data_IF_969637734123
#
_entry.id   IF_969637734123
#
_cell.length_a   1.000
_cell.length_b   1.000
_cell.length_c   1.000
_cell.angle_alpha   90.00
_cell.angle_beta   90.00
_cell.angle_gamma   90.00
#
_symmetry.space_group_name_H-M   'P 1'
#
loop_
_entity.id
_entity.type
_entity.pdbx_description
1 polymer ?
#
# COMPACT_ATOMS: atom_id res chain seq x y z
N UNK A 1 18.13 -7.64 8.50
CA UNK A 1 16.25 -8.26 8.64
C UNK A 1 15.26 -7.22 8.65
N UNK A 2 15.62 -5.66 9.27
CA UNK A 2 14.79 -4.76 9.14
C UNK A 2 15.17 -3.98 7.95
N UNK A 3 16.10 -3.75 6.87
CA UNK A 3 16.23 -3.33 5.58
C UNK A 3 15.14 -4.12 4.35
N UNK A 4 15.08 -5.08 4.30
CA UNK A 4 14.18 -5.21 3.25
C UNK A 4 12.65 -4.39 3.28
N UNK A 5 11.67 -4.73 4.69
CA UNK A 5 10.47 -4.04 5.25
C UNK A 5 10.81 -2.81 5.52
N UNK A 6 11.44 -1.71 5.88
CA UNK A 6 12.11 -0.65 5.69
C UNK A 6 12.01 0.17 3.99
N UNK A 7 12.54 -1.12 3.43
CA UNK A 7 12.53 -0.51 1.43
C UNK A 7 10.99 -0.61 1.42
N UNK A 8 9.94 -1.01 1.12
CA UNK A 8 8.64 -1.39 0.96
C UNK A 8 8.06 -0.51 1.71
N UNK A 9 8.38 -0.11 2.87
CA UNK A 9 7.72 0.60 4.21
C UNK A 9 8.14 2.16 2.99
N UNK A 10 9.26 2.85 3.01
CA UNK A 10 9.65 3.96 2.60
C UNK A 10 9.04 4.12 0.95
N UNK A 11 9.26 2.95 0.14
CA UNK A 11 8.74 2.58 -1.24
C UNK A 11 7.13 3.33 -1.03
N UNK A 12 6.30 2.71 -0.20
CA UNK A 12 4.83 3.09 0.03
C UNK A 12 4.80 4.39 0.55
N UNK A 13 5.46 4.74 1.00
CA UNK A 13 5.85 6.62 1.66
C UNK A 13 5.60 7.27 0.29
N UNK A 14 6.84 6.82 -0.29
CA UNK A 14 6.90 8.05 -2.00
C UNK A 14 5.69 7.59 -3.17
N UNK A 15 4.92 6.38 -2.44
CA UNK A 15 3.76 6.58 -3.77
C UNK A 15 2.76 7.27 -3.42
N UNK A 16 2.49 6.89 -2.07
CA UNK A 16 1.48 7.91 -1.57
C UNK A 16 1.64 9.28 -1.18
N UNK A 17 2.74 9.74 -0.98
CA UNK A 17 3.32 10.94 -1.20
C UNK A 17 3.20 11.20 -2.43
N UNK A 18 3.50 10.85 -3.84
CA UNK A 18 3.11 11.25 -5.05
C UNK A 18 1.79 11.47 -5.28
N UNK A 19 0.83 10.75 -5.03
CA UNK A 19 -0.52 10.05 -5.14
C UNK A 19 -1.27 11.61 -4.37
N UNK A 20 -0.97 11.77 -3.02
CA UNK A 20 -1.55 13.08 -2.62
C UNK A 20 -1.27 13.79 -3.11
N UNK A 21 -0.33 14.23 -3.86
CA UNK A 21 0.33 15.70 -4.35
C UNK A 21 -0.22 15.05 -5.97
N UNK A 22 -0.24 14.39 -6.30
CA UNK A 22 -1.04 14.72 -8.06
C UNK A 22 -2.76 14.91 -7.52
N UNK A 23 -3.30 14.40 -6.78
CA UNK A 23 -4.54 14.86 -6.22
C UNK A 23 -4.63 15.91 -5.81
N UNK A 24 -3.97 16.87 -5.16
CA UNK A 24 -4.01 18.28 -4.53
C UNK A 24 -3.54 18.92 -6.09
N UNK A 25 -2.83 18.65 -6.64
CA UNK A 25 -2.89 19.57 -8.09
C UNK A 25 -4.14 19.51 -9.00
N UNK A 26 -4.04 17.81 -9.26
CA UNK A 26 -5.34 17.67 -10.23
C UNK A 26 -6.74 18.32 -10.06
N UNK A 27 -6.94 18.76 -8.09
CA UNK A 27 -8.33 19.12 -8.02
C UNK A 27 -7.74 21.40 -7.53
N UNK A 28 -7.19 21.56 -7.70
CA UNK A 28 -6.90 22.42 -7.14
C UNK A 28 -6.15 23.43 -8.92
N UNK A 29 -5.82 22.96 -9.93
CA UNK A 29 -5.05 23.60 -10.89
C UNK A 29 -6.69 23.77 -12.04
N UNK A 30 -6.63 25.39 -12.36
CA UNK A 30 -8.27 25.31 -13.39
C UNK A 30 -8.19 24.66 -14.27
N UNK A 31 -8.48 24.09 -15.34
CA UNK A 31 -8.86 23.61 -16.25
C UNK A 31 -9.75 23.81 -17.44
N UNK A 32 -8.85 24.35 -18.92
CA UNK A 32 -10.06 24.97 -19.70
C UNK A 32 -10.91 24.26 -19.97
N UNK A 33 -11.59 25.02 -20.07
CA UNK A 33 -13.44 24.94 -20.44
C UNK A 33 -13.98 25.68 -21.64
N UNK A 34 -14.45 25.54 -22.65
CA UNK A 34 -14.29 24.41 -23.27
C UNK A 34 -12.57 23.71 -23.24
N UNK A 35 -12.74 22.64 -23.31
CA UNK A 35 -11.45 21.73 -23.60
C UNK A 35 -11.18 21.57 -25.47
N UNK A 36 -10.39 22.36 -25.66
CA UNK A 36 -9.82 22.19 -27.51
C UNK A 36 -9.97 20.76 -27.16
N UNK A 37 -10.12 20.25 -29.08
CA UNK A 37 -10.29 19.13 -29.50
C UNK A 37 -8.60 19.33 -30.44
N UNK A 38 -7.73 19.38 -29.99
CA UNK A 38 -5.99 19.14 -29.84
C UNK A 38 -5.47 18.50 -29.38
N UNK A 39 -4.17 18.26 -30.19
CA UNK A 39 -3.23 17.45 -28.93
C UNK A 39 -3.16 17.54 -27.85
N UNK A 40 -2.88 19.13 -27.52
CA UNK A 40 -2.57 19.02 -26.22
C UNK A 40 -4.05 18.88 -25.46
N UNK A 41 -5.15 19.29 -25.78
CA UNK A 41 -6.00 18.74 -25.18
C UNK A 41 -6.91 17.31 -25.29
N UNK A 42 -6.36 17.03 -25.98
CA UNK A 42 -6.51 15.01 -25.87
C UNK A 42 -5.01 14.90 -25.06
N UNK A 43 -4.36 15.03 -24.70
CA UNK A 43 -3.19 14.83 -23.71
C UNK A 43 -3.55 15.21 -22.77
N UNK A 44 -3.92 16.39 -22.26
CA UNK A 44 -5.01 17.09 -21.10
C UNK A 44 -5.98 16.10 -20.66
N UNK A 45 -6.81 15.64 -21.85
CA UNK A 45 -8.08 14.69 -20.97
C UNK A 45 -7.29 13.37 -20.83
N UNK A 46 -6.87 12.76 -21.74
CA UNK A 46 -6.27 11.16 -21.22
C UNK A 46 -5.40 10.98 -20.32
N UNK A 47 -4.22 11.89 -20.17
CA UNK A 47 -3.55 11.82 -18.57
C UNK A 47 -3.84 12.59 -17.60
N UNK A 48 -4.27 13.41 -17.45
CA UNK A 48 -4.38 14.78 -16.26
C UNK A 48 -5.83 14.42 -15.65
N UNK A 49 -6.96 14.68 -16.78
CA UNK A 49 -8.48 14.80 -16.49
C UNK A 49 -8.80 13.46 -16.14
N UNK A 50 -8.45 12.57 -16.72
CA UNK A 50 -8.86 11.21 -16.32
C UNK A 50 -8.14 10.61 -15.43
N UNK A 51 -7.38 11.21 -14.59
CA UNK A 51 -6.29 11.00 -13.29
C UNK A 51 -5.76 9.78 -13.32
N UNK A 52 -5.06 9.43 -14.84
CA UNK A 52 -3.89 8.28 -15.17
C UNK A 52 -2.61 8.05 -14.15
N UNK A 53 -1.92 9.53 -13.79
CA UNK A 53 -1.17 9.30 -12.62
C UNK A 53 -1.41 8.09 -11.50
N UNK A 54 -2.69 8.84 -11.04
CA UNK A 54 -3.35 8.57 -9.43
C UNK A 54 -3.65 7.42 -9.61
N UNK A 55 -4.02 6.72 -10.46
CA UNK A 55 -4.79 5.44 -11.06
C UNK A 55 -3.63 4.54 -11.31
N UNK A 56 -2.60 4.96 -11.67
CA UNK A 56 -1.17 4.17 -11.34
C UNK A 56 -0.17 3.92 -9.84
N UNK A 57 -0.81 5.26 -9.60
CA UNK A 57 0.04 5.49 -7.91
C UNK A 57 -0.71 4.39 -6.95
N UNK A 58 -1.93 4.92 -6.69
CA UNK A 58 -2.51 3.51 -6.18
C UNK A 58 -2.71 2.25 -6.66
N UNK A 59 -2.78 1.53 -8.04
CA UNK A 59 -2.00 0.29 -8.40
C UNK A 59 -1.01 -0.09 -8.06
N UNK A 60 0.52 0.62 -7.96
CA UNK A 60 1.97 0.53 -7.67
C UNK A 60 1.08 0.03 -5.62
N UNK A 61 0.92 0.85 -5.37
CA UNK A 61 0.42 1.11 -3.75
C UNK A 61 -0.16 -0.44 -3.62
N UNK A 62 -0.84 -0.77 -3.97
CA UNK A 62 -1.30 -2.05 -3.81
C UNK A 62 -0.50 -3.22 -4.35
N UNK A 63 0.06 -2.91 -5.42
CA UNK A 63 1.59 -4.04 -5.29
C UNK A 63 2.18 -4.34 -4.27
N UNK A 64 2.22 -3.04 -3.71
CA UNK A 64 3.44 -2.78 -2.70
C UNK A 64 2.98 -3.72 -1.75
N UNK A 65 1.75 -3.25 -1.12
CA UNK A 65 1.13 -3.77 0.23
C UNK A 65 0.99 -5.76 0.05
N UNK A 66 0.79 -5.81 -1.43
CA UNK A 66 1.14 -7.57 -1.69
C UNK A 66 2.06 -8.32 -1.21
N UNK A 67 3.25 -7.86 -1.82
CA UNK A 67 4.77 -7.06 -1.38
C UNK A 67 5.62 -7.18 -0.21
N UNK A 68 5.02 -6.54 0.50
CA UNK A 68 5.16 -6.64 1.85
C UNK A 68 4.26 -7.59 2.57
N UNK A 69 3.19 -7.91 2.56
CA UNK A 69 2.46 -9.24 2.87
C UNK A 69 2.73 -10.22 2.90
N UNK A 70 3.31 -11.00 1.72
CA UNK A 70 4.55 -12.02 1.11
C UNK A 70 5.61 -11.44 2.06
N UNK A 71 6.11 -10.81 1.76
CA UNK A 71 7.39 -10.62 2.91
C UNK A 71 7.18 -10.56 4.24
N UNK A 72 6.52 -10.48 4.95
CA UNK A 72 6.15 -11.02 6.12
C UNK A 72 5.65 -11.89 6.68
N UNK A 73 4.69 -12.64 5.60
CA UNK A 73 4.23 -14.29 5.67
C UNK A 73 5.80 -15.14 5.80
N UNK A 74 6.48 -14.80 4.74
CA UNK A 74 8.02 -15.51 4.49
C UNK A 74 9.01 -15.21 5.74
N UNK A 75 8.75 -14.07 6.35
CA UNK A 75 10.03 -14.27 7.82
C UNK A 75 9.20 -14.66 8.88
N UNK A 76 7.30 -14.84 8.55
CA UNK A 76 7.32 -15.86 9.99
C UNK A 76 6.70 -17.03 10.22
N UNK A 77 6.35 -17.59 8.41
CA UNK A 77 6.26 -18.54 8.60
C UNK A 77 7.77 -19.69 8.10
N UNK A 78 8.51 -19.18 7.38
CA UNK A 78 9.69 -20.01 6.70
C UNK A 78 10.81 -18.84 6.64
N UNK A 79 11.45 -18.38 8.54
CA UNK A 79 12.72 -17.76 8.42
C UNK A 79 13.06 -18.18 7.78
N UNK A 80 14.18 -18.89 7.87
CA UNK A 80 15.36 -19.70 7.06
C UNK A 80 15.25 -19.16 5.72
N UNK A 81 14.15 -19.24 4.99
CA UNK A 81 14.15 -18.75 3.15
C UNK A 81 14.10 -17.57 3.20
N UNK A 82 13.68 -16.75 4.03
CA UNK A 82 13.48 -15.37 4.29
C UNK A 82 14.73 -14.41 3.36
N UNK A 83 15.74 -15.09 3.71
CA UNK A 83 17.10 -14.34 3.32
C UNK A 83 17.39 -14.23 1.94
N UNK A 84 17.19 -15.72 0.97
CA UNK A 84 16.96 -16.25 -0.01
C UNK A 84 16.04 -15.37 -1.08
N UNK A 85 14.23 -15.68 -0.39
CA UNK A 85 13.18 -14.95 -1.28
C UNK A 85 13.32 -13.62 -0.99
N UNK A 86 13.60 -13.10 -0.19
CA UNK A 86 13.79 -11.37 0.15
C UNK A 86 14.70 -10.48 0.06
N UNK A 87 15.92 -11.18 -0.58
CA UNK A 87 17.13 -10.19 -0.59
C UNK A 87 17.33 -8.89 -0.94
N UNK A 88 18.04 -8.61 -1.28
CA UNK A 88 18.48 -6.86 -2.28
C UNK A 88 17.86 -6.88 -3.64
N UNK A 89 18.51 -7.76 -4.00
CA UNK A 89 18.17 -7.86 -5.89
C UNK A 89 16.40 -8.43 -6.07
N UNK A 90 15.96 -9.01 -5.58
CA UNK A 90 13.93 -9.55 -5.54
C UNK A 90 13.57 -8.30 -4.94
N UNK A 91 13.76 -8.17 -3.60
CA UNK A 91 13.26 -6.72 -3.40
C UNK A 91 13.32 -5.23 -4.33
N UNK A 92 14.46 -4.65 -5.02
CA UNK A 92 14.59 -4.45 -6.10
C UNK A 92 13.26 -4.09 -7.29
N UNK A 93 13.65 -5.14 -7.70
CA UNK A 93 12.44 -6.02 -8.94
C UNK A 93 11.31 -5.76 -8.42
N UNK A 94 10.72 -6.65 -7.03
CA UNK A 94 9.56 -6.47 -7.20
C UNK A 94 9.09 -4.36 -6.61
N UNK A 95 10.00 -3.59 -6.22
CA UNK A 95 9.63 -2.36 -5.77
C UNK A 95 9.33 -2.30 -7.88
N UNK A 96 10.47 -1.70 -8.58
CA UNK A 96 10.52 -1.63 -10.31
C UNK A 96 8.94 -1.80 -10.74
N UNK A 97 8.84 -3.27 -10.39
CA UNK A 97 7.65 -4.16 -10.87
C UNK A 97 6.68 -3.25 -10.58
N UNK A 98 6.18 -2.98 -9.34
CA UNK A 98 5.24 -2.51 -8.83
C UNK A 98 4.95 -1.33 -9.32
N UNK A 99 5.88 0.01 -10.11
CA UNK A 99 5.59 0.91 -10.48
C UNK A 99 5.41 0.71 -11.66
N UNK A 100 5.95 -0.13 -12.93
CA UNK A 100 5.99 -0.43 -14.22
C UNK A 100 4.81 -0.95 -14.51
N UNK A 101 3.90 -1.95 -13.64
CA UNK A 101 2.73 -2.82 -13.62
C UNK A 101 1.91 -1.67 -13.61
N UNK A 102 1.82 -0.95 -12.48
CA UNK A 102 0.85 0.16 -11.64
C UNK A 102 1.07 0.92 -13.01
N UNK A 103 1.69 1.71 -13.42
CA UNK A 103 1.52 2.26 -14.52
C UNK A 103 1.25 1.78 -16.28
N UNK A 104 1.80 0.42 -16.49
CA UNK A 104 1.15 -0.42 -17.51
C UNK A 104 -0.51 -0.62 -17.52
N UNK A 105 -0.67 -0.95 -16.28
CA UNK A 105 -2.46 -1.11 -16.30
C UNK A 105 -2.90 0.18 -15.95
N UNK A 106 -2.51 1.03 -15.64
CA UNK A 106 -3.76 2.37 -15.96
C UNK A 106 -3.93 2.77 -17.25
N UNK A 107 -2.85 2.42 -18.20
CA UNK A 107 -2.90 2.71 -19.90
C UNK A 107 -4.13 2.70 -20.42
N UNK A 108 -5.82 1.96 -19.89
CA UNK A 108 -6.55 1.71 -20.75
C UNK A 108 -7.28 3.00 -20.66
N UNK A 109 -7.08 4.41 -19.44
CA UNK A 109 -7.69 5.39 -19.48
C UNK A 109 -7.42 6.11 -20.81
N UNK A 110 -6.18 5.95 -21.40
CA UNK A 110 -5.97 6.53 -22.46
C UNK A 110 -7.26 6.08 -23.77
N UNK A 111 -7.17 5.23 -23.68
CA UNK A 111 -8.45 4.52 -25.13
C UNK A 111 -9.99 4.18 -24.37
N UNK A 112 -10.61 4.92 -23.16
CA UNK A 112 -11.48 5.10 -22.50
C UNK A 112 -11.89 6.38 -21.95
N UNK A 113 -11.21 7.61 -22.04
CA UNK A 113 -11.32 9.08 -22.03
C UNK A 113 -10.79 9.50 -23.39
N UNK A 114 -12.19 10.43 -23.71
CA UNK A 114 -11.84 11.40 -24.48
C UNK A 114 -12.65 12.48 -24.81
N UNK A 115 -11.92 13.74 -25.41
CA UNK A 115 -12.42 15.14 -25.41
C UNK A 115 -14.22 15.22 -26.31
N UNK A 116 -14.97 15.17 -25.57
CA UNK A 116 -16.59 15.45 -26.44
C UNK A 116 -17.27 16.13 -25.92
N UNK A 117 -17.42 17.07 -26.86
CA UNK A 117 -18.42 18.29 -26.87
C UNK A 117 -17.46 19.66 -25.44
N UNK A 118 -16.08 19.66 -26.24
CA UNK A 118 -15.53 20.30 -25.61
C UNK A 118 -15.40 20.30 -23.72
N UNK A 119 -15.28 18.76 -23.59
CA UNK A 119 -15.28 17.87 -22.26
C UNK A 119 -14.81 16.50 -22.11
N UNK A 120 -13.61 16.83 -20.96
CA UNK A 120 -13.04 15.34 -20.86
C UNK A 120 -14.52 13.89 -20.54
N UNK A 121 -14.51 13.22 -21.19
CA UNK A 121 -15.28 12.32 -20.45
C UNK A 121 -15.34 10.90 -20.87
N UNK A 122 -15.84 10.05 -19.99
CA UNK A 122 -15.74 8.73 -20.27
C UNK A 122 -16.41 7.85 -21.32
N UNK A 123 -15.83 7.60 -22.77
CA UNK A 123 -16.37 7.04 -24.06
C UNK A 123 -16.78 5.31 -23.82
N UNK A 124 -17.40 4.83 -23.95
CA UNK A 124 -18.13 3.83 -24.27
C UNK A 124 -17.48 2.71 -25.55
N UNK A 125 -15.78 2.08 -25.20
CA UNK A 125 -15.64 1.39 -26.55
C UNK A 125 -16.23 -0.20 -26.30
N UNK A 126 -16.31 -1.16 -27.57
CA UNK A 126 -16.36 -2.54 -27.43
C UNK A 126 -15.74 -3.18 -26.26
N UNK A 127 -16.07 -3.68 -25.17
CA UNK A 127 -15.54 -4.49 -24.38
C UNK A 127 -14.70 -3.51 -23.28
N UNK A 128 -15.41 -2.19 -22.43
CA UNK A 128 -15.05 -1.89 -21.92
C UNK A 128 -15.58 -2.09 -20.37
N UNK A 129 -16.56 -2.83 -20.63
CA UNK A 129 -17.31 -3.40 -19.08
C UNK A 129 -16.52 -4.20 -18.70
N UNK A 130 -16.18 -5.68 -19.97
CA UNK A 130 -15.43 -6.51 -19.65
C UNK A 130 -14.00 -6.44 -18.95
N UNK A 131 -13.18 -5.44 -19.56
CA UNK A 131 -12.12 -4.79 -18.84
C UNK A 131 -12.05 -3.77 -18.07
N UNK A 132 -13.24 -3.37 -17.51
CA UNK A 132 -13.21 -3.35 -16.40
C UNK A 132 -13.43 -3.54 -14.88
N UNK A 133 -14.26 -5.01 -15.61
CA UNK A 133 -14.54 -6.16 -14.38
C UNK A 133 -13.14 -6.88 -13.78
N UNK A 134 -12.26 -6.85 -15.07
CA UNK A 134 -10.99 -7.27 -15.09
C UNK A 134 -10.43 -6.59 -14.07
N UNK A 135 -10.27 -5.24 -14.25
CA UNK A 135 -9.12 -4.26 -13.63
C UNK A 135 -10.01 -4.83 -12.04
N UNK A 136 -11.36 -4.43 -11.90
CA UNK A 136 -11.69 -4.86 -10.34
C UNK A 136 -11.02 -6.03 -9.56
N UNK A 137 -11.02 -7.03 -10.65
CA UNK A 137 -10.64 -8.42 -9.97
C UNK A 137 -9.19 -8.40 -9.73
N UNK A 138 -8.55 -7.89 -10.91
CA UNK A 138 -6.92 -7.97 -10.87
C UNK A 138 -6.37 -6.72 -9.71
N UNK A 139 -7.21 -5.67 -9.37
CA UNK A 139 -6.48 -4.52 -8.64
C UNK A 139 -6.68 -4.10 -7.48
N UNK A 140 -8.21 -4.97 -7.03
CA UNK A 140 -8.90 -4.93 -5.71
C UNK A 140 -8.96 -6.60 -5.31
N UNK A 141 -9.78 -7.40 -5.85
CA UNK A 141 -10.56 -8.31 -5.16
C UNK A 141 -9.21 -9.46 -5.11
N UNK A 142 -8.59 -9.90 -6.03
CA UNK A 142 -7.46 -10.97 -5.89
C UNK A 142 -6.19 -10.36 -4.93
N UNK A 143 -6.12 -9.53 -4.96
CA UNK A 143 -5.33 -8.76 -3.54
C UNK A 143 -5.81 -8.61 -2.52
N UNK A 144 -6.87 -8.56 -1.95
CA UNK A 144 -7.55 -8.40 -0.96
C UNK A 144 -7.70 -10.04 -0.57
N UNK A 145 -8.00 -10.91 -1.73
CA UNK A 145 -8.09 -12.53 -1.20
C UNK A 145 -6.60 -13.30 -0.91
N UNK A 146 -5.48 -13.13 -1.66
CA UNK A 146 -4.23 -13.35 -1.79
C UNK A 146 -3.63 -12.28 -0.30
N UNK A 147 -3.83 -11.71 0.06
CA UNK A 147 -3.40 -10.54 1.62
C UNK A 147 -4.33 -10.87 2.81
N UNK A 148 -5.38 -11.60 2.39
CA UNK A 148 -6.62 -11.75 3.47
C UNK A 148 -6.11 -13.30 3.99
N UNK A 149 -5.66 -14.41 2.98
CA UNK A 149 -5.23 -15.65 2.97
C UNK A 149 -3.95 -15.69 3.75
N UNK A 150 -2.82 -15.10 3.50
CA UNK A 150 -1.83 -15.20 4.02
C UNK A 150 -1.92 -14.33 5.56
N UNK A 151 -2.53 -13.41 5.62
CA UNK A 151 -2.64 -12.92 7.15
C UNK A 151 -3.28 -13.49 8.10
N UNK A 152 -4.44 -14.55 7.68
CA UNK A 152 -5.20 -15.59 8.37
C UNK A 152 -3.75 -16.81 8.77
N UNK A 153 -3.35 -17.28 7.69
CA UNK A 153 -2.18 -18.34 7.75
C UNK A 153 -1.39 -17.58 8.94
N UNK A 154 -0.59 -16.80 9.08
CA UNK A 154 0.46 -16.17 9.89
C UNK A 154 -0.21 -15.94 10.90
N UNK A 155 -1.29 -15.77 11.38
CA UNK A 155 -2.16 -15.48 13.03
C UNK A 155 -1.99 -16.98 13.07
N UNK A 156 -2.86 -18.06 12.57
CA UNK A 156 -2.64 -19.35 12.68
C UNK A 156 -1.42 -19.98 13.18
N UNK A 157 -0.21 -19.85 12.55
CA UNK A 157 1.16 -20.02 13.14
C UNK A 157 1.66 -19.03 14.45
N UNK A 158 1.47 -18.14 14.45
CA UNK A 158 1.40 -17.31 15.70
C UNK A 158 1.04 -18.01 16.78
N UNK A 159 -0.36 -17.97 16.56
CA UNK A 159 -1.35 -18.79 17.74
C UNK A 159 -0.57 -20.31 18.26
N UNK A 160 -0.23 -21.00 17.24
CA UNK A 160 0.35 -22.38 17.44
C UNK A 160 1.88 -22.43 17.76
N UNK A 161 2.46 -21.09 17.69
CA UNK A 161 3.82 -20.73 18.26
C UNK A 161 3.61 -20.67 19.19
N UNK A 162 2.75 -19.90 20.23
CA UNK A 162 2.48 -19.31 21.53
C UNK A 162 1.54 -20.37 22.12
N UNK A 163 1.19 -21.36 22.05
CA UNK A 163 0.73 -22.72 22.38
C UNK A 163 1.55 -23.86 23.00
N UNK A 164 2.74 -23.17 21.98
CA UNK A 164 3.97 -24.81 22.27
C UNK A 164 4.98 -24.13 23.28
N UNK A 165 4.84 -22.20 23.34
CA UNK A 165 5.43 -21.79 25.08
C UNK A 165 4.62 -22.11 25.60
N UNK A 166 4.58 -22.96 26.44
CA UNK A 166 3.46 -22.95 27.49
C UNK A 166 4.37 -21.62 28.92
N UNK A 167 4.15 -21.74 29.68
CA UNK A 167 4.86 -20.49 31.00
C UNK A 167 6.31 -21.27 31.32
N UNK A 168 7.32 -20.93 31.15
CA UNK A 168 8.22 -21.55 31.20
C UNK A 168 8.66 -21.10 32.91
N UNK A 169 8.82 -22.56 33.40
CA UNK A 169 9.33 -22.21 34.96
C UNK A 169 10.52 -21.41 35.54
N UNK A 170 9.92 -20.65 36.19
CA UNK A 170 11.01 -19.48 36.49
C UNK A 170 12.48 -20.42 37.24
N UNK A 171 13.56 -21.14 36.89
CA UNK A 171 14.55 -21.23 36.90
C UNK A 171 15.51 -21.36 35.91
N UNK A 172 16.54 -20.43 35.49
CA UNK A 172 17.62 -20.43 35.50
C UNK A 172 18.31 -18.96 35.28
N UNK A 173 18.71 -18.24 37.04
CA UNK A 173 19.30 -17.12 36.78
C UNK A 173 20.89 -17.09 36.44
N UNK A 174 21.66 -17.67 35.29
CA UNK A 174 22.71 -16.94 34.76
C UNK A 174 22.67 -16.17 33.58
N UNK A 175 23.84 -15.09 34.90
CA UNK A 175 24.39 -13.74 34.26
C UNK A 175 25.69 -14.56 33.47
N UNK A 176 25.27 -14.12 32.15
CA UNK A 176 26.89 -14.27 30.94
C UNK A 176 26.24 -15.02 29.92
N UNK A 177 25.87 -13.35 28.96
CA UNK A 177 25.19 -13.74 27.77
C UNK A 177 23.58 -14.46 27.40
N UNK A 178 23.09 -13.11 26.75
CA UNK A 178 21.25 -13.57 26.35
C UNK A 178 21.65 -14.78 25.89
N UNK A 179 20.50 -15.90 26.57
CA UNK A 179 20.64 -17.48 25.65
C UNK A 179 20.28 -16.82 24.72
N UNK A 180 20.80 -18.23 22.89
CA UNK A 180 20.57 -18.08 21.82
C UNK A 180 18.84 -17.67 21.93
N UNK A 181 18.29 -18.76 22.73
CA UNK A 181 16.33 -18.71 22.76
C UNK A 181 15.89 -17.32 22.98
N UNK A 182 16.49 -16.18 24.03
CA UNK A 182 16.04 -14.89 24.57
C UNK A 182 16.06 -14.55 23.12
N UNK A 183 17.21 -14.26 22.35
CA UNK A 183 17.73 -13.73 21.28
C UNK A 183 16.17 -13.57 19.83
N UNK A 184 16.55 -15.17 19.71
CA UNK A 184 15.03 -15.36 19.04
C UNK A 184 13.88 -14.87 19.31
N UNK A 185 13.97 -15.41 20.77
CA UNK A 185 12.40 -14.86 21.04
C UNK A 185 11.94 -13.60 20.90
N UNK A 186 13.02 -12.35 21.29
CA UNK A 186 12.97 -10.99 20.88
C UNK A 186 13.05 -10.80 19.14
N UNK A 187 13.70 -11.12 18.54
CA UNK A 187 13.39 -11.16 16.88
C UNK A 187 11.98 -11.41 16.71
N UNK A 188 11.51 -12.41 17.73
CA UNK A 188 10.13 -13.08 16.72
C UNK A 188 9.17 -11.82 17.21
N UNK A 189 9.49 -11.51 18.38
CA UNK A 189 7.94 -10.53 19.07
C UNK A 189 8.37 -8.95 18.33
N UNK A 190 9.31 -8.56 17.82
CA UNK A 190 9.78 -8.04 16.98
C UNK A 190 9.06 -8.28 15.67
N UNK A 191 9.05 -8.90 14.97
CA UNK A 191 7.96 -9.44 13.45
C UNK A 191 6.52 -9.60 13.66
N UNK A 192 6.52 -9.51 15.32
CA UNK A 192 5.15 -9.95 15.36
C UNK A 192 4.20 -8.51 15.64
N UNK A 193 5.23 -7.74 16.27
CA UNK A 193 4.90 -6.17 16.62
C UNK A 193 4.48 -5.69 14.71
N UNK A 194 5.63 -6.05 14.02
CA UNK A 194 5.86 -5.43 12.53
C UNK A 194 4.69 -6.14 11.49
N UNK A 195 4.57 -7.31 12.56
CA UNK A 195 2.87 -7.81 11.39
C UNK A 195 1.37 -7.18 12.51
N UNK A 196 1.88 -6.77 13.64
CA UNK A 196 -0.30 -6.31 13.17
C UNK A 196 0.39 -4.87 13.04
N UNK A 197 1.36 -4.05 13.27
CA UNK A 197 1.05 -3.12 12.23
C UNK A 197 0.50 -3.23 10.94
N UNK A 198 1.33 -4.03 10.17
CA UNK A 198 0.55 -4.25 9.02
C UNK A 198 -0.43 -4.73 8.24
N UNK A 199 -1.11 -5.26 9.55
CA UNK A 199 -2.68 -6.44 9.54
C UNK A 199 -3.44 -4.60 9.30
N UNK A 200 -3.06 -3.87 10.42
CA UNK A 200 -3.91 -2.53 10.43
C UNK A 200 -4.12 -1.76 9.14
N UNK A 201 -2.66 -1.54 8.48
CA UNK A 201 -2.42 -1.00 6.97
C UNK A 201 -3.54 -1.41 6.07
N UNK A 202 -3.91 -3.24 6.22
CA UNK A 202 -4.29 -3.90 5.66
C UNK A 202 -5.56 -3.67 5.60
N UNK A 203 -6.41 -3.48 7.24
CA UNK A 203 -7.68 -3.22 7.35
C UNK A 203 -7.76 -1.89 7.05
N UNK A 204 -7.56 -1.17 7.17
CA UNK A 204 -7.19 0.44 6.54
C UNK A 204 -7.55 0.16 5.13
N UNK A 205 -6.50 -0.18 4.12
CA UNK A 205 -6.50 -0.46 2.36
C UNK A 205 -8.17 -0.88 2.11
N UNK A 206 -8.51 -1.67 2.81
CA UNK A 206 -9.88 -2.38 2.49
C UNK A 206 -11.01 -1.80 2.87
N UNK A 207 -11.03 -1.00 4.13
CA UNK A 207 -12.53 0.08 4.36
C UNK A 207 -12.14 1.36 3.22
N UNK A 208 -11.31 1.45 2.72
CA UNK A 208 -10.53 3.05 2.17
C UNK A 208 -11.37 2.66 0.68
N UNK A 209 -10.88 1.48 0.40
CA UNK A 209 -11.05 1.27 -1.25
C UNK A 209 -12.54 0.48 -1.00
N UNK A 210 -13.27 -0.41 -0.42
CA UNK A 210 -14.26 -1.14 -0.79
C UNK A 210 -15.27 -0.38 -1.24
N UNK A 211 -15.98 0.76 -0.95
CA UNK A 211 -16.51 2.16 -1.54
C UNK A 211 -16.40 1.72 -3.12
N UNK A 212 -15.08 2.42 -3.46
CA UNK A 212 -14.88 2.98 -4.73
C UNK A 212 -14.82 2.06 -5.52
N UNK A 213 -14.47 0.66 -4.93
CA UNK A 213 -14.25 -0.62 -5.58
C UNK A 213 -15.83 -1.22 -5.97
N UNK A 214 -16.75 -1.26 -5.11
CA UNK A 214 -18.02 -1.54 -4.92
C UNK A 214 -18.73 -0.65 -6.62
N UNK A 215 -18.18 0.77 -6.46
CA UNK A 215 -19.06 1.55 -7.37
C UNK A 215 -18.61 1.36 -8.46
N UNK A 216 -17.02 1.45 -8.70
CA UNK A 216 -16.84 0.85 -9.98
C UNK A 216 -17.24 -0.34 -10.47
N UNK A 217 -17.37 -1.77 -9.84
CA UNK A 217 -17.60 -2.69 -10.28
C UNK A 217 -19.82 -2.79 -11.09
N UNK A 218 -20.20 -1.52 -9.95
CA UNK A 218 -21.53 -1.74 -10.05
C UNK A 218 -21.66 -1.00 -11.60
N UNK A 219 -20.92 0.04 -12.02
CA UNK A 219 -20.76 0.87 -13.41
C UNK A 219 -20.37 0.20 -14.31
N UNK A 220 -19.60 -0.96 -14.37
CA UNK A 220 -18.99 -1.54 -15.30
C UNK A 220 -20.20 -2.77 -15.58
N UNK A 221 -21.03 -3.02 -14.83
CA UNK A 221 -22.00 -3.95 -14.61
C UNK A 221 -23.35 -3.31 -15.29
N UNK A 222 -23.36 -1.90 -15.74
CA UNK A 222 -24.32 -1.02 -16.43
C UNK A 222 -25.09 -0.13 -15.80
N UNK A 223 -24.95 -0.03 -13.99
CA UNK A 223 -25.55 0.59 -13.40
C UNK A 223 -25.48 2.13 -13.67
N UNK A 224 -25.69 3.51 -13.71
CA UNK A 224 -25.67 4.77 -14.24
C UNK A 224 -24.88 5.23 -12.98
N UNK A 225 -23.47 6.22 -13.30
CA UNK A 225 -23.13 6.29 -12.22
C UNK A 225 -22.87 8.19 -12.56
N UNK A 226 -23.32 8.68 -11.39
CA UNK A 226 -23.18 10.18 -11.52
C UNK A 226 -21.77 10.39 -10.90
N UNK A 227 -20.83 11.25 -11.49
CA UNK A 227 -19.60 11.67 -11.11
C UNK A 227 -19.68 12.49 -10.04
N UNK A 228 -21.14 13.25 -9.95
CA UNK A 228 -21.18 14.91 -8.99
C UNK A 228 -21.81 14.16 -7.87
N UNK A 229 -21.84 12.94 -7.52
CA UNK A 229 -23.30 12.63 -6.58
C UNK A 229 -22.09 12.26 -5.25
N UNK A 230 -22.56 12.71 -4.09
CA UNK A 230 -21.79 12.83 -2.59
C UNK A 230 -21.69 11.43 -2.55
N UNK A 231 -22.04 9.94 -3.10
CA UNK A 231 -21.20 8.90 -2.55
C UNK A 231 -19.99 8.77 -3.43
N UNK A 232 -19.99 9.37 -4.73
CA UNK A 232 -18.57 8.94 -5.72
C UNK A 232 -17.95 10.09 -4.65
N UNK A 233 -18.06 10.94 -4.35
CA UNK A 233 -16.83 12.03 -4.06
C UNK A 233 -16.27 11.56 -2.85
N UNK A 234 -17.87 10.68 -1.98
CA UNK A 234 -16.82 10.01 -0.95
C UNK A 234 -16.11 8.90 -0.99
N UNK A 235 -16.29 7.87 -1.92
CA UNK A 235 -15.74 6.94 -2.10
C UNK A 235 -14.00 7.26 -2.69
N UNK A 236 -14.17 8.48 -3.49
CA UNK A 236 -12.68 9.19 -4.10
C UNK A 236 -12.15 9.91 -2.70
N UNK A 237 -12.83 10.29 -1.58
CA UNK A 237 -12.21 10.49 -0.59
C UNK A 237 -11.53 9.93 0.22
N UNK A 238 -12.61 8.45 0.74
CA UNK A 238 -11.88 7.54 1.07
C UNK A 238 -10.82 7.08 0.40
N UNK A 239 -10.52 6.57 -1.07
CA UNK A 239 -9.22 6.21 -1.40
C UNK A 239 -8.15 7.05 -0.73
N UNK A 240 -8.38 8.56 -1.15
CA UNK A 240 -7.28 9.25 -1.03
C UNK A 240 -6.92 9.03 0.70
N UNK A 241 -7.90 8.97 1.69
CA UNK A 241 -7.27 9.06 2.74
C UNK A 241 -6.28 7.78 2.83
N UNK A 242 -6.52 7.03 2.60
CA UNK A 242 -5.55 5.86 2.67
C UNK A 242 -3.86 6.19 2.84
N UNK A 243 -4.06 7.09 1.67
CA UNK A 243 -2.32 6.90 1.59
C UNK A 243 -1.85 8.31 2.72
N UNK A 244 -2.74 8.76 3.54
CA UNK A 244 -2.48 9.62 4.63
C UNK A 244 -1.96 8.95 5.49
N UNK A 245 -2.39 7.43 5.28
CA UNK A 245 -3.20 6.76 6.85
C UNK A 245 -1.60 6.10 6.79
N UNK A 246 -1.14 5.61 5.91
CA UNK A 246 0.26 4.77 5.33
C UNK A 246 1.31 5.64 6.55
N UNK A 247 1.89 6.92 5.84
CA UNK A 247 2.37 7.71 7.15
C UNK A 247 2.30 7.82 8.01
N UNK A 248 1.19 7.87 8.57
CA UNK A 248 0.75 8.36 10.20
C UNK A 248 0.79 6.95 10.98
N UNK A 249 0.18 5.90 10.56
CA UNK A 249 0.37 4.45 10.62
C UNK A 249 2.37 3.95 11.10
N UNK A 250 2.96 3.99 10.43
CA UNK A 250 3.89 4.60 10.13
C UNK A 250 5.27 4.89 11.26
N UNK A 251 4.72 6.50 11.04
CA UNK A 251 4.80 7.41 11.69
C UNK A 251 4.98 7.34 13.44
N UNK A 252 3.46 6.51 14.21
CA UNK A 252 3.54 6.26 15.09
C UNK A 252 4.33 5.00 15.65
N UNK A 253 4.47 3.82 14.67
CA UNK A 253 4.74 3.06 14.95
C UNK A 253 6.45 2.35 14.76
N UNK A 254 6.79 2.93 13.89
CA UNK A 254 8.28 2.64 13.80
C UNK A 254 8.90 4.09 13.89
N UNK A 255 9.79 3.68 14.91
CA UNK A 255 11.07 4.58 15.66
C UNK A 255 12.30 5.26 14.68
N UNK A 256 12.02 3.86 13.28
CA UNK A 256 13.25 4.59 12.59
C UNK A 256 12.81 5.45 11.17
N UNK A 257 11.49 5.05 11.15
CA UNK A 257 10.67 5.96 10.50
C UNK A 257 11.02 7.60 11.27
N UNK A 258 10.17 7.24 12.11
CA UNK A 258 10.80 8.92 12.93
C UNK A 258 11.69 9.30 13.18
N UNK A 259 12.70 8.99 12.88
CA UNK A 259 14.36 8.98 13.43
C UNK A 259 14.41 9.76 11.68
N UNK A 260 14.56 9.42 10.88
CA UNK A 260 14.32 9.78 8.74
C UNK A 260 13.73 10.91 9.09
N UNK A 261 12.27 10.69 9.60
CA UNK A 261 11.75 12.31 9.32
C UNK A 261 12.14 13.61 9.77
N UNK A 262 12.65 13.24 11.30
CA UNK A 262 13.23 14.01 12.11
C UNK A 262 14.89 14.23 11.00
N UNK A 263 15.74 13.59 10.52
CA UNK A 263 16.77 14.11 9.79
C UNK A 263 15.99 14.80 8.89
N UNK A 264 15.05 14.55 8.13
CA UNK A 264 14.93 14.98 6.63
C UNK A 264 14.22 16.86 7.06
N UNK A 265 13.54 16.48 8.51
CA UNK A 265 12.79 17.66 8.91
C UNK A 265 14.14 18.95 9.72
N UNK A 266 15.33 18.89 9.54
CA UNK A 266 16.06 19.41 10.52
C UNK A 266 15.78 19.34 11.67
N UNK A 267 15.08 18.19 11.98
CA UNK A 267 14.58 18.15 13.89
C UNK A 267 16.15 17.48 14.44
N UNK A 268 15.67 17.74 16.09
CA UNK A 268 16.99 17.30 16.74
C UNK A 268 16.34 15.98 17.42
N UNK A 269 17.49 14.70 16.47
CA UNK A 269 17.07 13.85 17.15
C UNK A 269 16.70 13.08 18.69
N UNK A 270 16.11 13.37 19.17
CA UNK A 270 16.21 12.97 20.46
C UNK A 270 16.45 12.26 21.24
N UNK A 271 17.72 11.97 22.16
CA UNK A 271 18.37 10.96 22.96
C UNK A 271 17.71 9.83 23.77
N UNK A 272 16.44 10.20 23.30
CA UNK A 272 15.39 9.18 24.35
C UNK A 272 15.29 7.71 23.50
N UNK A 273 15.28 7.96 22.44
CA UNK A 273 15.34 6.36 21.94
C UNK A 273 16.70 5.86 21.81
N UNK A 274 18.20 6.93 22.23
CA UNK A 274 18.81 5.59 22.86
C UNK A 274 19.49 4.83 23.94
N UNK A 275 18.13 5.63 25.16
CA UNK A 275 18.48 4.95 26.59
C UNK A 275 17.49 3.57 26.51
N UNK A 276 16.99 2.83 25.68
CA UNK A 276 16.51 1.71 26.07
C UNK A 276 17.31 0.44 25.07
N UNK A 277 18.39 1.14 24.04
CA UNK A 277 19.48 0.19 23.62
C UNK A 277 20.54 0.05 24.87
N UNK A 278 20.44 0.03 25.73
CA UNK A 278 21.55 -0.26 26.69
C UNK A 278 20.74 -0.86 27.60
N UNK A 279 19.75 -0.79 28.34
CA UNK A 279 18.82 -1.46 29.55
C UNK A 279 17.71 -2.61 28.51
N UNK A 280 17.96 -4.00 28.67
CA UNK A 280 17.16 -4.96 28.66
C UNK A 280 17.11 -5.57 27.00
#
# INVERSE_FOLDING_TARGET
>A
MHTTTNAFIFNQAAIDFLGSTFLLLSSNIPTPSPLSDSLAGGFLCRLWLSDFFLWSFFTASTLNLVSLTFERYVAIVFPFKHGTIYGTVPVRILIAGAWIIGTASSFYDIAFYDVVDGKCQPISVPGSQALGVMIFLFQYFIPVCAMLTAYIHIIVVLKQNASRVGPAPVSSLTMGNPPVEAADASLLRARRNTFKTLLIVFITYVFCWTLNSIIFFMFNFGYPLDFKSALYIVSLALVALNSCANPIIYAVKYRQFRRGLRQFLGLPVGSEDDSRTTNT
#
